data_IF_179676336704
#
_entry.id   IF_179676336704
#
_cell.length_a   1.000
_cell.length_b   1.000
_cell.length_c   1.000
_cell.angle_alpha   90.00
_cell.angle_beta   90.00
_cell.angle_gamma   90.00
#
_symmetry.space_group_name_H-M   'P 1'
#
loop_
_entity.id
_entity.type
_entity.pdbx_description
1 polymer ?
#
# COMPACT_ATOMS: atom_id res chain seq x y z
N UNK A 1 -61.04 10.19 18.95
CA UNK A 1 -60.24 10.17 19.52
C UNK A 1 -58.96 8.72 18.61
N UNK A 2 -58.29 9.75 18.30
CA UNK A 2 -57.31 9.56 17.58
C UNK A 2 -55.59 9.09 18.29
N UNK A 3 -55.26 7.52 18.17
CA UNK A 3 -54.07 7.58 19.10
C UNK A 3 -52.82 7.62 17.64
N UNK A 4 -52.27 8.57 17.79
CA UNK A 4 -50.80 8.69 17.20
C UNK A 4 -49.23 7.52 17.64
N UNK A 5 -49.60 6.62 16.85
CA UNK A 5 -48.21 6.08 16.86
C UNK A 5 -47.11 6.64 17.01
N UNK A 6 -46.38 6.91 17.81
CA UNK A 6 -44.73 7.75 17.18
C UNK A 6 -43.87 6.20 16.99
N UNK A 7 -43.50 6.47 15.60
CA UNK A 7 -42.63 5.86 15.27
C UNK A 7 -41.31 5.78 15.81
N UNK A 8 -40.63 5.36 17.03
CA UNK A 8 -39.30 5.76 17.50
C UNK A 8 -38.24 4.57 16.12
N UNK A 9 -37.89 5.40 15.35
CA UNK A 9 -36.60 4.97 13.88
C UNK A 9 -35.79 5.09 15.60
N UNK A 10 -35.25 3.66 15.67
CA UNK A 10 -34.20 2.63 16.68
C UNK A 10 -33.00 3.81 15.49
N UNK A 11 -32.02 4.98 15.78
CA UNK A 11 -30.74 5.06 15.69
C UNK A 11 -29.84 3.71 15.72
N UNK A 12 -29.61 3.14 14.60
CA UNK A 12 -28.82 2.23 14.42
C UNK A 12 -27.31 2.96 14.72
N UNK A 13 -27.07 2.46 16.00
CA UNK A 13 -25.74 3.15 16.30
C UNK A 13 -24.55 2.44 15.53
N UNK A 14 -23.92 3.44 14.94
CA UNK A 14 -22.44 2.95 14.16
C UNK A 14 -21.52 2.23 14.68
N UNK A 15 -21.59 0.77 14.23
CA UNK A 15 -20.48 -0.05 14.68
C UNK A 15 -19.43 0.57 14.90
N UNK A 16 -18.77 0.55 16.30
CA UNK A 16 -17.12 0.81 16.34
C UNK A 16 -16.20 0.30 15.61
N UNK A 17 -15.75 1.68 14.40
CA UNK A 17 -14.33 0.82 13.47
C UNK A 17 -13.73 0.25 15.02
N UNK A 18 -13.35 -0.93 14.40
CA UNK A 18 -12.43 -1.63 15.41
C UNK A 18 -11.15 -1.13 15.53
N UNK A 19 -10.66 -0.71 16.95
CA UNK A 19 -9.60 0.51 17.19
C UNK A 19 -8.33 0.05 15.61
N UNK A 20 -8.34 -1.03 15.23
CA UNK A 20 -7.03 -1.62 14.50
C UNK A 20 -7.84 -2.72 13.72
N UNK A 21 -7.34 -2.22 12.33
CA UNK A 21 -7.92 -3.97 11.06
C UNK A 21 -6.74 -4.88 11.70
N UNK A 22 -7.37 -6.10 11.23
CA UNK A 22 -6.61 -7.39 11.07
C UNK A 22 -5.55 -7.36 10.31
N UNK A 23 -4.20 -7.61 10.41
CA UNK A 23 -3.33 -7.82 9.40
C UNK A 23 -3.87 -8.53 8.20
N UNK A 24 -4.80 -9.51 7.55
CA UNK A 24 -5.28 -9.90 6.96
C UNK A 24 -5.87 -9.04 5.85
N UNK A 25 -7.32 -8.11 6.91
CA UNK A 25 -7.30 -7.14 6.34
C UNK A 25 -6.75 -6.02 5.40
N UNK A 26 -5.44 -5.63 6.20
CA UNK A 26 -4.45 -4.84 5.82
C UNK A 26 -3.72 -4.53 4.43
N UNK A 27 -3.75 -6.55 4.04
CA UNK A 27 -3.30 -7.34 3.18
C UNK A 27 -4.02 -7.41 2.24
N UNK A 28 -5.28 -7.51 1.97
CA UNK A 28 -6.04 -7.39 0.97
C UNK A 28 -6.54 -5.75 0.55
N UNK A 29 -6.44 -5.14 1.34
CA UNK A 29 -6.84 -3.52 1.18
C UNK A 29 -5.79 -3.21 0.49
N UNK A 30 -4.41 -3.77 0.38
CA UNK A 30 -2.89 -3.18 0.24
C UNK A 30 -3.24 -4.40 -1.51
N UNK A 31 -3.37 -5.42 -1.66
CA UNK A 31 -3.62 -6.07 -2.68
C UNK A 31 -4.32 -5.05 -3.68
N UNK A 32 -5.92 -4.45 -3.22
CA UNK A 32 -6.65 -4.01 -4.17
C UNK A 32 -6.11 -2.70 -4.51
N UNK A 33 -5.27 -1.90 -3.87
CA UNK A 33 -4.85 -0.90 -4.01
C UNK A 33 -3.58 -0.63 -4.87
N UNK A 34 -3.24 -1.90 -5.25
CA UNK A 34 -1.73 -2.33 -6.09
C UNK A 34 -2.28 -2.06 -7.85
N UNK A 35 -3.88 -2.36 -8.30
CA UNK A 35 -4.26 -1.58 -9.34
C UNK A 35 -4.97 -0.37 -9.59
N UNK A 36 -4.55 -0.13 -8.14
CA UNK A 36 -5.11 1.95 -8.51
C UNK A 36 -3.94 2.76 -8.20
N UNK A 37 -2.89 2.04 -7.81
CA UNK A 37 -1.73 3.10 -7.53
C UNK A 37 -1.15 3.87 -8.50
N UNK A 38 -1.38 5.20 -8.30
CA UNK A 38 -1.07 6.53 -9.19
C UNK A 38 -2.23 6.92 -9.74
N UNK A 39 -3.08 6.00 -10.44
CA UNK A 39 -4.01 6.20 -11.25
C UNK A 39 -5.63 6.69 -10.60
N UNK A 40 -6.10 5.54 -9.22
CA UNK A 40 -7.02 5.88 -8.66
C UNK A 40 -7.31 6.19 -7.03
N UNK A 41 -8.47 6.84 -6.69
CA UNK A 41 -8.43 7.39 -5.56
C UNK A 41 -9.40 6.56 -4.42
N UNK A 42 -9.65 7.00 -3.04
CA UNK A 42 -10.05 6.16 -1.88
C UNK A 42 -11.63 5.28 -2.46
N UNK A 43 -12.23 6.12 -3.14
CA UNK A 43 -14.03 5.86 -3.80
C UNK A 43 -13.26 4.70 -4.47
N UNK A 44 -12.61 4.69 -5.61
CA UNK A 44 -12.30 3.54 -6.21
C UNK A 44 -12.07 2.33 -5.86
N UNK A 45 -11.10 2.66 -4.39
CA UNK A 45 -10.49 1.37 -3.33
C UNK A 45 -12.00 0.59 -2.92
N UNK A 46 -12.91 1.75 -2.39
CA UNK A 46 -13.75 1.39 -1.93
C UNK A 46 -14.69 0.16 -2.52
N UNK A 47 -14.77 0.57 -3.97
CA UNK A 47 -15.82 0.42 -5.04
C UNK A 47 -15.08 -1.18 -5.15
N UNK A 48 -13.96 -1.27 -5.28
CA UNK A 48 -13.02 -2.91 -5.64
C UNK A 48 -13.40 -3.68 -4.51
N UNK A 49 -13.09 -3.18 -3.45
CA UNK A 49 -13.46 -3.75 -2.05
C UNK A 49 -15.11 -4.43 -1.82
N UNK A 50 -15.38 -3.20 -2.78
CA UNK A 50 -17.01 -3.69 -2.37
C UNK A 50 -17.90 -4.82 -3.04
N UNK A 51 -16.72 -5.01 -4.28
CA UNK A 51 -17.57 -5.52 -5.54
C UNK A 51 -18.16 -4.89 -5.91
N UNK A 52 -18.18 -3.47 -6.49
CA UNK A 52 -19.66 -2.40 -7.40
C UNK A 52 -18.93 -3.09 -8.81
N UNK A 53 -20.33 -3.18 -9.46
CA UNK A 53 -20.19 -3.33 -10.85
C UNK A 53 -20.73 -2.07 -11.42
N UNK A 54 -19.45 -1.02 -11.09
CA UNK A 54 -19.30 0.23 -11.37
C UNK A 54 -18.59 0.20 -12.82
N UNK A 55 -19.50 1.33 -13.68
CA UNK A 55 -18.94 1.11 -15.24
C UNK A 55 -17.70 1.29 -15.49
N UNK A 56 -16.66 2.09 -14.85
CA UNK A 56 -15.26 2.83 -14.64
C UNK A 56 -14.52 1.39 -13.95
N UNK A 57 -15.00 0.74 -13.39
CA UNK A 57 -14.43 -0.69 -12.30
C UNK A 57 -14.23 -1.33 -13.52
N UNK A 58 -15.13 -1.58 -14.50
CA UNK A 58 -15.65 -3.00 -15.48
C UNK A 58 -14.98 -2.49 -16.44
N UNK A 59 -14.65 -0.84 -17.10
CA UNK A 59 -13.75 -0.97 -18.16
C UNK A 59 -12.09 -1.19 -17.79
N UNK A 60 -11.70 -0.49 -16.79
CA UNK A 60 -10.68 -0.87 -16.11
C UNK A 60 -10.06 -2.41 -15.82
N UNK A 61 -10.68 -3.11 -16.18
CA UNK A 61 -10.69 -4.47 -15.17
C UNK A 61 -10.37 -4.80 -14.44
N UNK A 62 -10.68 -3.35 -13.11
CA UNK A 62 -10.60 -3.84 -11.49
C UNK A 62 -11.23 -5.07 -11.05
N UNK A 63 -12.22 -5.58 -11.50
CA UNK A 63 -13.37 -6.65 -11.04
C UNK A 63 -12.29 -8.37 -11.15
N UNK A 64 -11.32 -8.00 -12.31
CA UNK A 64 -10.46 -9.39 -11.68
C UNK A 64 -9.54 -9.52 -10.30
N UNK A 65 -9.03 -8.44 -10.02
CA UNK A 65 -8.57 -7.93 -8.62
C UNK A 65 -9.30 -9.16 -7.71
N UNK A 66 -7.89 -9.86 -7.12
CA UNK A 66 -7.90 -11.02 -6.22
C UNK A 66 -8.52 -10.37 -5.02
N UNK A 67 -8.37 -9.06 -4.70
CA UNK A 67 -9.31 -8.40 -3.03
C UNK A 67 -10.83 -8.15 -3.79
N UNK A 68 -11.56 -7.98 -4.70
CA UNK A 68 -12.74 -7.61 -5.50
C UNK A 68 -13.75 -8.24 -4.60
N UNK A 69 -14.60 -7.44 -4.28
CA UNK A 69 -15.70 -8.24 -3.01
C UNK A 69 -15.17 -8.73 -1.93
N UNK A 70 -13.99 -8.52 -1.31
CA UNK A 70 -13.65 -9.17 -0.48
C UNK A 70 -14.56 -8.63 1.02
N UNK A 71 -15.42 -7.17 1.00
CA UNK A 71 -15.76 -6.56 1.99
C UNK A 71 -17.14 -6.44 1.50
N UNK A 72 -17.84 -7.43 0.65
CA UNK A 72 -19.28 -7.20 0.33
C UNK A 72 -20.53 -7.10 0.91
N UNK A 73 -20.30 -7.52 2.49
CA UNK A 73 -21.17 -7.83 3.47
C UNK A 73 -21.47 -6.35 3.69
N UNK A 74 -20.16 -5.27 3.54
CA UNK A 74 -20.03 -4.24 4.44
C UNK A 74 -20.59 -3.42 3.29
N UNK A 75 -21.21 -1.78 4.52
CA UNK A 75 -21.77 -0.63 3.26
C UNK A 75 -20.31 -0.07 2.81
N UNK A 76 -20.70 0.85 1.59
CA UNK A 76 -19.35 1.63 1.10
C UNK A 76 -18.78 2.46 2.31
N UNK A 77 -19.51 3.14 2.54
CA UNK A 77 -18.72 4.09 4.24
C UNK A 77 -18.46 3.31 4.95
N UNK A 78 -18.53 2.54 5.21
CA UNK A 78 -17.99 1.56 6.28
C UNK A 78 -16.48 0.57 5.68
N UNK A 79 -16.45 0.29 4.18
CA UNK A 79 -15.10 0.41 3.48
C UNK A 79 -14.12 1.35 3.48
N UNK A 80 -14.48 2.34 3.34
CA UNK A 80 -13.86 4.22 2.69
C UNK A 80 -13.56 4.24 4.30
N UNK A 81 -14.46 3.89 5.60
CA UNK A 81 -13.59 4.24 7.00
C UNK A 81 -12.14 3.49 6.97
N UNK A 82 -11.89 2.09 6.21
CA UNK A 82 -11.22 1.42 6.38
C UNK A 82 -10.02 2.18 5.61
N UNK A 83 -10.54 2.10 4.62
CA UNK A 83 -9.30 2.66 3.87
C UNK A 83 -8.89 3.96 4.21
N UNK A 84 -9.71 5.01 5.23
CA UNK A 84 -9.10 6.05 5.82
C UNK A 84 -8.27 5.82 6.78
N UNK A 85 -8.51 4.40 7.50
CA UNK A 85 -7.73 4.09 8.70
C UNK A 85 -6.45 3.33 8.11
N UNK A 86 -6.02 2.96 6.84
CA UNK A 86 -4.77 2.46 6.38
C UNK A 86 -3.86 3.88 5.60
N UNK A 87 -4.74 4.70 5.65
CA UNK A 87 -4.25 6.12 5.46
C UNK A 87 -3.33 6.82 6.33
N UNK A 88 -4.32 7.09 7.56
CA UNK A 88 -3.96 7.53 8.88
C UNK A 88 -2.95 6.46 9.57
N UNK A 89 -2.44 5.46 9.48
CA UNK A 89 -1.82 3.93 10.03
C UNK A 89 -0.70 4.37 9.27
N UNK A 90 -0.34 5.11 7.45
CA UNK A 90 0.87 4.84 7.40
C UNK A 90 1.09 3.63 6.51
N UNK A 91 0.32 3.31 6.03
CA UNK A 91 -0.19 2.05 5.08
C UNK A 91 -0.24 2.27 3.74
N UNK A 92 -1.19 3.65 3.24
CA UNK A 92 -1.41 4.51 1.86
C UNK A 92 -1.20 5.86 1.99
N UNK A 93 -0.79 6.34 1.09
CA UNK A 93 -0.79 7.97 1.51
C UNK A 93 -1.90 8.56 0.33
N UNK A 94 -2.03 9.72 0.10
CA UNK A 94 -2.41 10.74 -0.88
C UNK A 94 -1.71 11.75 -1.61
N UNK A 95 -1.80 11.37 -2.47
CA UNK A 95 -0.80 12.36 -3.43
C UNK A 95 -1.94 12.83 -4.72
N UNK A 96 -1.60 14.19 -4.45
CA UNK A 96 -2.01 15.02 -5.83
C UNK A 96 -1.31 15.55 -7.03
N UNK A 97 -2.45 14.76 -8.00
CA UNK A 97 -2.38 15.08 -9.16
C UNK A 97 -3.14 16.39 -9.62
N UNK A 98 -2.32 17.72 -9.75
CA UNK A 98 -3.37 19.04 -9.50
C UNK A 98 -4.18 18.72 -8.56
N UNK A 99 -5.83 18.42 -9.19
CA UNK A 99 -6.89 18.41 -7.88
C UNK A 99 -7.50 16.89 -7.51
N UNK A 100 -6.89 15.86 -8.37
CA UNK A 100 -7.44 14.18 -8.14
C UNK A 100 -6.45 14.12 -7.21
N UNK A 101 -6.88 13.56 -6.23
CA UNK A 101 -6.85 12.63 -5.08
C UNK A 101 -5.78 11.31 -5.96
N UNK A 102 -4.92 11.07 -6.07
CA UNK A 102 -4.53 9.80 -5.89
C UNK A 102 -4.24 8.85 -4.75
N UNK A 103 -4.16 7.42 -5.06
CA UNK A 103 -3.42 6.73 -4.06
C UNK A 103 -2.08 6.20 -4.29
N UNK A 104 -0.88 6.26 -3.85
CA UNK A 104 0.27 5.60 -3.59
C UNK A 104 0.55 4.78 -2.40
N UNK A 105 1.40 4.08 -2.33
CA UNK A 105 1.83 3.46 -0.78
C UNK A 105 2.95 4.17 -0.31
N UNK A 106 2.80 3.94 0.87
CA UNK A 106 3.68 4.51 2.03
C UNK A 106 5.25 3.46 1.08
N UNK A 107 6.24 3.63 2.14
CA UNK A 107 7.48 2.93 2.62
C UNK A 107 6.67 1.55 3.03
N UNK A 108 6.11 1.45 3.98
CA UNK A 108 5.48 0.30 5.01
C UNK A 108 4.57 0.00 3.99
N UNK A 109 3.58 0.35 3.39
CA UNK A 109 2.40 -0.37 2.60
C UNK A 109 3.29 -1.02 1.38
N UNK A 110 4.40 -0.74 0.86
CA UNK A 110 5.28 -0.77 -0.64
C UNK A 110 5.70 -2.46 0.25
N UNK A 111 6.52 -2.41 1.31
CA UNK A 111 7.56 -3.42 2.06
C UNK A 111 5.78 -4.85 2.10
N UNK A 112 5.09 -4.68 2.60
CA UNK A 112 4.48 -5.46 3.07
C UNK A 112 3.67 -5.87 1.72
N UNK A 113 3.12 -5.31 0.65
CA UNK A 113 2.80 -5.40 -0.37
C UNK A 113 3.80 -6.26 -1.24
N UNK A 114 4.97 -5.56 -1.39
CA UNK A 114 6.26 -6.62 -1.93
C UNK A 114 6.81 -7.72 -1.84
N UNK A 115 6.77 -8.30 -0.06
CA UNK A 115 6.46 -9.61 0.11
C UNK A 115 5.42 -10.27 0.08
N UNK A 116 4.10 -9.98 0.02
CA UNK A 116 3.13 -10.48 -0.54
C UNK A 116 2.87 -11.41 -1.77
N UNK A 117 3.73 -9.98 -2.79
CA UNK A 117 3.14 -10.63 -4.42
C UNK A 117 4.53 -11.56 -4.63
N UNK A 118 5.45 -11.45 -3.81
CA UNK A 118 6.95 -12.66 -4.21
C UNK A 118 6.28 -13.55 -3.56
N UNK A 119 5.24 -13.92 -2.55
CA UNK A 119 4.91 -15.25 -1.84
C UNK A 119 4.18 -15.74 -3.03
N UNK A 120 3.18 -14.81 -3.43
CA UNK A 120 2.49 -14.97 -4.41
C UNK A 120 2.46 -15.95 -5.62
N UNK A 121 3.95 -15.21 -6.15
CA UNK A 121 4.69 -15.59 -7.65
C UNK A 121 5.13 -16.78 -6.36
N UNK A 122 5.48 -17.13 -6.05
CA UNK A 122 6.46 -18.22 -5.29
C UNK A 122 5.11 -19.44 -5.39
N UNK A 123 4.34 -19.18 -4.94
CA UNK A 123 3.17 -19.95 -4.34
C UNK A 123 2.97 -20.47 -5.95
N UNK A 124 2.89 -19.81 -6.56
CA UNK A 124 2.05 -19.85 -8.27
C UNK A 124 3.20 -20.78 -9.37
N UNK A 125 4.51 -20.52 -9.06
CA UNK A 125 5.82 -21.79 -9.69
C UNK A 125 5.42 -22.63 -8.47
N UNK A 126 5.36 -22.76 -7.47
CA UNK A 126 5.23 -24.34 -6.63
C UNK A 126 4.58 -25.32 -7.43
N UNK A 127 2.87 -24.68 -7.60
CA UNK A 127 2.04 -25.11 -8.52
C UNK A 127 2.60 -25.62 -9.96
N UNK A 128 3.07 -24.80 -10.85
CA UNK A 128 3.78 -25.35 -11.82
C UNK A 128 4.58 -26.28 -11.86
N UNK A 129 5.59 -26.01 -11.06
CA UNK A 129 6.41 -27.56 -10.80
C UNK A 129 5.76 -28.63 -10.15
N UNK A 130 4.83 -28.30 -9.33
CA UNK A 130 4.06 -29.85 -8.68
C UNK A 130 3.25 -30.25 -9.90
N UNK A 131 2.66 -29.76 -10.79
CA UNK A 131 1.75 -30.16 -12.05
C UNK A 131 2.60 -30.56 -12.98
N UNK A 132 3.97 -30.53 -13.05
CA UNK A 132 4.73 -30.98 -14.07
C UNK A 132 4.64 -30.21 -15.28
N UNK A 133 4.60 -28.71 -15.73
CA UNK A 133 4.42 -27.55 -15.88
C UNK A 133 5.81 -26.92 -16.70
N UNK A 134 6.55 -27.43 -17.67
CA UNK A 134 8.05 -26.84 -17.61
C UNK A 134 8.11 -25.55 -18.83
N UNK A 135 6.79 -25.04 -19.76
CA UNK A 135 7.17 -24.58 -20.38
C UNK A 135 6.39 -23.36 -20.24
N UNK A 136 6.46 -21.86 -19.87
CA UNK A 136 5.33 -20.40 -19.64
C UNK A 136 6.51 -19.78 -20.13
N UNK A 137 5.40 -18.72 -20.68
CA UNK A 137 6.00 -17.70 -20.87
C UNK A 137 6.23 -16.53 -20.03
N UNK A 138 7.23 -16.22 -19.31
CA UNK A 138 7.71 -15.57 -18.36
C UNK A 138 7.39 -13.71 -18.56
N UNK A 139 7.09 -13.53 -19.90
CA UNK A 139 6.95 -12.01 -19.99
C UNK A 139 6.38 -11.39 -19.62
N UNK A 140 5.39 -11.89 -18.40
CA UNK A 140 4.67 -11.43 -17.23
C UNK A 140 5.36 -10.50 -15.96
N UNK A 141 6.82 -10.94 -15.94
CA UNK A 141 7.51 -10.54 -15.24
C UNK A 141 8.33 -9.22 -15.29
N UNK A 142 8.41 -9.12 -16.64
CA UNK A 142 9.66 -8.17 -17.61
C UNK A 142 9.53 -6.82 -17.06
N UNK A 143 8.08 -6.33 -16.63
CA UNK A 143 8.09 -4.93 -16.90
C UNK A 143 7.38 -4.68 -15.02
N UNK A 144 7.91 -5.69 -13.92
CA UNK A 144 7.33 -5.81 -12.89
C UNK A 144 8.42 -4.88 -11.94
N UNK A 145 8.07 -3.99 -10.75
CA UNK A 145 8.60 -3.49 -9.64
C UNK A 145 10.16 -4.23 -9.62
N UNK A 146 11.53 -3.91 -9.93
CA UNK A 146 12.34 -4.78 -9.47
C UNK A 146 13.07 -4.80 -8.04
N UNK A 147 12.50 -3.87 -7.43
CA UNK A 147 12.51 -4.71 -5.76
C UNK A 147 11.40 -5.83 -5.75
N UNK A 148 10.53 -6.14 -6.18
CA UNK A 148 9.51 -7.29 -6.23
C UNK A 148 10.90 -8.06 -6.99
N UNK A 149 10.91 -8.32 -7.75
CA UNK A 149 11.79 -9.18 -8.52
C UNK A 149 12.91 -9.78 -7.89
N UNK A 150 13.82 -8.66 -7.04
CA UNK A 150 14.77 -9.56 -6.70
C UNK A 150 14.86 -9.93 -5.05
N UNK A 151 13.04 -9.95 -4.28
CA UNK A 151 13.25 -10.48 -3.19
C UNK A 151 12.41 -11.86 -3.72
N UNK A 152 11.49 -11.95 -5.12
CA UNK A 152 11.16 -13.25 -5.41
C UNK A 152 12.31 -13.95 -6.06
N UNK A 153 13.46 -13.53 -6.26
CA UNK A 153 14.75 -14.27 -6.69
C UNK A 153 15.14 -14.53 -5.33
N UNK A 154 15.28 -13.95 -4.70
CA UNK A 154 15.66 -14.44 -2.92
C UNK A 154 15.02 -15.59 -2.50
N UNK A 155 13.46 -15.09 -2.30
CA UNK A 155 12.75 -16.15 -1.93
C UNK A 155 12.84 -17.72 -2.51
N UNK A 156 12.97 -17.65 -3.84
CA UNK A 156 13.15 -18.83 -5.09
C UNK A 156 14.41 -19.16 -4.44
N UNK A 157 15.66 -18.29 -4.34
CA UNK A 157 16.88 -18.92 -3.54
C UNK A 157 17.13 -19.97 -2.42
N UNK A 158 16.18 -18.64 -1.30
CA UNK A 158 15.73 -19.50 0.18
C UNK A 158 15.36 -20.85 0.06
N UNK A 159 14.56 -21.30 -0.99
CA UNK A 159 13.80 -22.99 -0.92
C UNK A 159 15.22 -24.14 -1.11
N UNK A 160 15.93 -23.64 -1.46
CA UNK A 160 17.26 -24.64 -1.82
C UNK A 160 16.74 -25.60 -3.15
N UNK A 161 15.44 -25.41 -3.86
CA UNK A 161 14.77 -26.77 -4.46
C UNK A 161 15.38 -26.39 -5.93
N UNK A 162 16.26 -27.38 -6.53
CA UNK A 162 16.06 -26.97 -7.86
C UNK A 162 15.89 -27.59 -9.23
N UNK A 163 14.32 -27.48 -8.63
CA UNK A 163 13.41 -27.75 -9.83
C UNK A 163 12.66 -26.18 -10.09
N UNK A 164 13.38 -25.55 -8.98
CA UNK A 164 12.77 -24.05 -9.99
C UNK A 164 14.12 -23.18 -11.02
N UNK A 165 14.81 -24.34 -11.35
CA UNK A 165 16.25 -24.00 -12.38
C UNK A 165 15.38 -23.86 -13.53
N UNK A 166 14.38 -24.64 -14.63
CA UNK A 166 13.65 -24.50 -15.41
C UNK A 166 13.09 -23.51 -15.92
N UNK A 167 12.22 -22.94 -15.01
CA UNK A 167 11.50 -21.92 -15.07
C UNK A 167 12.46 -20.54 -15.10
N UNK A 168 13.46 -20.56 -14.01
CA UNK A 168 14.45 -19.59 -14.09
C UNK A 168 15.43 -19.55 -15.52
N UNK A 169 15.83 -20.03 -15.88
CA UNK A 169 16.33 -20.41 -17.39
C UNK A 169 15.44 -19.71 -18.64
N UNK A 170 13.89 -19.89 -18.80
CA UNK A 170 13.06 -19.45 -19.25
C UNK A 170 12.99 -17.90 -19.08
N UNK A 171 12.69 -17.60 -17.76
CA UNK A 171 12.97 -16.17 -17.39
C UNK A 171 13.84 -15.77 -18.01
N UNK A 172 15.48 -16.62 -17.84
CA UNK A 172 16.42 -15.39 -18.23
C UNK A 172 16.47 -15.55 -19.77
N UNK A 173 15.44 -15.81 -20.42
CA UNK A 173 15.64 -15.35 -22.16
C UNK A 173 14.70 -14.11 -22.38
N UNK A 174 14.46 -13.88 -21.59
CA UNK A 174 13.13 -12.69 -21.52
C UNK A 174 13.15 -11.19 -21.09
N UNK A 175 13.84 -11.32 -20.01
CA UNK A 175 14.21 -10.58 -19.33
C UNK A 175 15.17 -9.33 -19.23
N UNK A 176 15.42 -8.56 -18.71
CA UNK A 176 16.55 -7.19 -18.95
C UNK A 176 18.25 -8.01 -18.32
N UNK A 177 19.01 -7.23 -18.87
CA UNK A 177 20.34 -7.45 -18.30
C UNK A 177 20.77 -8.21 -16.97
N UNK A 178 20.29 -6.74 -16.64
CA UNK A 178 20.43 -6.79 -14.78
C UNK A 178 19.45 -7.76 -14.24
N UNK A 179 18.87 -8.28 -14.43
CA UNK A 179 17.48 -9.49 -14.00
C UNK A 179 18.29 -10.53 -14.81
N UNK A 180 18.95 -10.75 -15.60
CA UNK A 180 19.08 -11.89 -16.32
C UNK A 180 20.58 -12.75 -15.58
N UNK A 181 21.22 -11.35 -15.10
CA UNK A 181 22.64 -11.44 -13.87
C UNK A 181 21.97 -11.91 -12.88
N UNK A 182 21.16 -11.27 -12.01
CA UNK A 182 20.80 -11.87 -10.93
C UNK A 182 19.91 -13.40 -11.11
N UNK A 183 19.29 -14.02 -11.88
CA UNK A 183 18.77 -15.00 -12.29
C UNK A 183 19.95 -16.05 -12.29
N UNK A 184 21.32 -15.60 -12.91
CA UNK A 184 22.27 -16.86 -12.50
C UNK A 184 22.93 -16.83 -11.49
N UNK A 185 22.81 -15.90 -10.75
CA UNK A 185 23.24 -15.93 -9.67
C UNK A 185 22.61 -16.97 -8.95
N UNK A 186 21.07 -17.11 -8.76
CA UNK A 186 20.11 -17.93 -8.13
C UNK A 186 19.98 -19.31 -8.79
N UNK A 187 20.76 -19.34 -9.95
CA UNK A 187 20.90 -20.58 -10.28
C UNK A 187 21.98 -21.47 -10.07
N UNK A 188 23.50 -20.74 -9.70
CA UNK A 188 24.64 -20.90 -9.33
C UNK A 188 23.85 -21.33 -8.10
N UNK A 189 23.42 -20.80 -7.02
CA UNK A 189 22.84 -20.85 -5.72
C UNK A 189 22.27 -22.14 -5.48
N UNK A 190 21.44 -22.38 -6.28
CA UNK A 190 20.74 -23.74 -5.77
C UNK A 190 21.10 -25.05 -6.45
N UNK A 191 22.07 -24.73 -7.49
CA UNK A 191 23.07 -25.59 -8.02
C UNK A 191 24.54 -26.39 -6.88
N UNK A 192 24.34 -25.15 -6.20
CA UNK A 192 25.32 -24.99 -4.86
C UNK A 192 24.77 -25.76 -3.73
N UNK A 193 23.69 -25.94 -4.04
CA UNK A 193 22.77 -26.38 -2.59
C UNK A 193 22.93 -25.02 -1.40
N UNK A 194 23.08 -23.98 -1.84
CA UNK A 194 22.94 -23.08 -0.93
C UNK A 194 24.16 -23.12 -0.26
N UNK A 195 25.25 -23.47 -0.70
CA UNK A 195 26.69 -23.35 0.03
C UNK A 195 27.36 -22.10 -0.08
N UNK A 196 27.05 -21.35 -0.99
CA UNK A 196 27.35 -19.93 -1.69
C UNK A 196 26.75 -18.95 -1.10
N UNK A 197 26.91 -17.42 -0.58
CA UNK A 197 26.22 -16.62 -0.35
C UNK A 197 25.92 -16.51 -1.46
N UNK A 198 24.69 -15.81 -1.10
CA UNK A 198 23.76 -14.91 -2.52
C UNK A 198 24.06 -13.41 -2.71
N UNK A 199 24.55 -12.78 -3.01
CA UNK A 199 24.75 -11.38 -3.52
C UNK A 199 23.68 -11.02 -4.79
N UNK A 200 22.49 -10.61 -4.44
CA UNK A 200 22.15 -9.96 -5.25
C UNK A 200 22.38 -8.83 -6.11
N UNK A 201 22.98 -7.89 -6.74
CA UNK A 201 22.97 -6.38 -7.11
C UNK A 201 21.87 -5.70 -6.83
N UNK A 202 21.39 -4.76 -5.91
CA UNK A 202 20.29 -4.03 -5.77
C UNK A 202 19.85 -4.28 -4.56
N UNK A 203 18.53 -2.83 -4.38
CA UNK A 203 18.61 -3.34 -2.50
C UNK A 203 17.47 -4.02 -3.46
N UNK A 204 16.77 -5.39 -2.81
CA UNK A 204 16.20 -6.23 -2.65
C UNK A 204 15.31 -5.31 -0.90
N UNK A 205 13.74 -5.07 -0.89
CA UNK A 205 13.11 -4.98 -0.13
C UNK A 205 13.96 -6.06 1.50
N UNK A 206 14.81 -5.63 2.37
CA UNK A 206 15.78 -6.03 4.03
C UNK A 206 14.66 -6.31 4.66
N UNK A 207 13.33 -6.23 4.77
CA UNK A 207 12.23 -6.13 5.87
C UNK A 207 12.04 -7.93 6.16
N UNK A 208 12.51 -7.90 7.66
CA UNK A 208 11.11 -8.61 7.84
C UNK A 208 9.97 -8.35 8.03
N UNK A 209 9.25 -8.87 7.53
CA UNK A 209 7.98 -8.67 7.69
C UNK A 209 7.17 -9.38 8.95
N UNK A 210 7.14 -8.50 10.24
CA UNK A 210 6.79 -8.77 11.53
C UNK A 210 5.47 -8.51 12.24
N UNK A 211 5.00 -9.09 13.15
CA UNK A 211 3.55 -8.62 13.36
C UNK A 211 3.69 -7.16 13.86
N UNK A 212 4.72 -6.54 14.56
CA UNK A 212 4.73 -5.27 14.72
C UNK A 212 5.17 -4.25 13.67
N UNK A 213 5.14 -4.39 12.33
CA UNK A 213 4.53 -3.31 11.45
C UNK A 213 3.41 -3.37 11.35
N UNK A 214 2.82 -4.25 11.13
CA UNK A 214 0.48 -3.97 11.27
C UNK A 214 0.47 -3.31 12.56
N UNK A 215 0.91 -3.23 13.24
CA UNK A 215 0.59 -3.14 14.39
C UNK A 215 1.14 -1.87 15.67
N UNK A 216 2.10 -1.13 14.99
CA UNK A 216 3.00 -0.01 15.37
C UNK A 216 1.85 1.48 15.83
N UNK A 217 2.06 1.60 17.35
CA UNK A 217 1.40 2.74 18.04
C UNK A 217 1.39 4.05 17.20
N UNK A 218 0.92 4.96 16.85
CA UNK A 218 1.13 6.04 16.44
C UNK A 218 1.64 6.71 17.53
N UNK A 219 2.77 7.53 17.88
CA UNK A 219 3.69 8.36 18.27
C UNK A 219 3.43 9.60 17.72
N UNK A 220 3.44 10.75 19.15
CA UNK A 220 3.66 12.33 18.99
C UNK A 220 4.84 12.66 18.32
N UNK A 221 5.19 12.94 17.23
CA UNK A 221 6.45 13.33 16.90
C UNK A 221 7.07 14.84 17.33
N UNK A 222 8.12 15.30 17.31
CA UNK A 222 8.77 16.18 17.80
C UNK A 222 9.09 16.53 16.52
N UNK A 223 8.75 17.67 16.03
CA UNK A 223 9.62 18.30 14.92
C UNK A 223 9.76 20.02 15.03
N UNK A 224 10.66 20.59 14.78
CA UNK A 224 11.70 21.56 14.97
C UNK A 224 11.09 22.91 13.87
N UNK A 225 10.72 23.76 14.56
CA UNK A 225 10.28 24.87 13.63
C UNK A 225 10.91 25.83 13.16
N UNK A 226 10.90 25.76 11.62
CA UNK A 226 11.89 26.50 10.77
C UNK A 226 11.81 27.86 11.02
N UNK A 227 10.80 28.54 11.89
CA UNK A 227 10.32 30.38 12.33
C UNK A 227 11.73 30.43 13.15
N UNK A 228 10.89 30.08 14.50
CA UNK A 228 11.09 30.18 15.80
C UNK A 228 12.61 29.77 16.37
N UNK A 229 12.59 28.34 15.60
CA UNK A 229 13.82 27.50 16.65
C UNK A 229 13.59 26.05 17.23
N UNK A 230 12.26 26.50 18.20
CA UNK A 230 11.61 25.86 18.73
C UNK A 230 11.54 24.17 18.39
N UNK A 231 11.64 23.11 19.64
CA UNK A 231 10.61 22.18 19.23
C UNK A 231 9.17 21.81 19.46
N UNK A 232 8.21 21.35 18.95
CA UNK A 232 7.32 21.26 19.09
C UNK A 232 6.23 20.22 18.88
N UNK A 233 5.27 19.41 19.49
CA UNK A 233 4.88 18.26 19.20
C UNK A 233 3.86 18.81 18.36
N UNK A 234 3.56 17.09 17.58
CA UNK A 234 2.92 17.30 16.40
C UNK A 234 2.01 15.53 17.02
N UNK A 235 0.59 16.60 17.50
CA UNK A 235 -0.02 15.27 18.01
C UNK A 235 -0.84 14.12 16.79
N UNK A 236 -1.03 13.31 16.95
CA UNK A 236 -1.14 11.97 16.46
C UNK A 236 -2.56 12.48 15.93
N UNK A 237 -3.73 13.77 16.21
CA UNK A 237 -4.97 13.54 15.67
C UNK A 237 -4.77 15.03 14.59
N UNK A 238 -3.53 15.63 14.85
CA UNK A 238 -3.34 16.76 13.76
C UNK A 238 -2.69 16.06 12.72
N UNK A 239 -1.66 14.65 12.98
CA UNK A 239 -1.02 14.00 11.83
C UNK A 239 -2.06 13.36 10.37
N UNK A 240 -3.25 12.80 11.57
CA UNK A 240 -4.36 12.06 10.81
C UNK A 240 -4.39 13.48 9.45
N UNK A 241 -5.01 14.56 10.01
CA UNK A 241 -5.84 15.88 9.13
C UNK A 241 -4.48 15.90 7.81
N UNK A 242 -3.28 15.96 8.59
CA UNK A 242 -2.04 15.87 7.51
C UNK A 242 -2.27 14.79 6.57
N UNK A 243 -2.26 13.78 6.98
CA UNK A 243 -2.30 12.74 6.26
C UNK A 243 -3.74 12.15 5.48
N UNK A 244 -4.83 12.93 5.66
CA UNK A 244 -5.91 12.57 5.03
C UNK A 244 -6.11 13.78 4.19
N UNK A 245 -5.72 15.22 4.18
CA UNK A 245 -5.37 15.80 3.42
C UNK A 245 -4.01 15.73 1.89
N UNK A 246 -3.14 14.99 2.32
CA UNK A 246 -2.10 14.49 1.42
C UNK A 246 -1.14 16.26 1.47
N UNK A 247 -0.80 16.51 2.68
CA UNK A 247 0.04 17.66 3.41
C UNK A 247 1.05 16.80 3.80
N UNK A 248 2.31 17.78 3.77
CA UNK A 248 3.74 17.31 4.30
C UNK A 248 3.22 17.67 5.44
N UNK A 249 4.26 17.26 6.20
CA UNK A 249 4.76 17.98 7.77
C UNK A 249 4.81 19.13 8.01
N UNK A 250 4.52 19.62 9.13
CA UNK A 250 4.16 21.46 9.29
C UNK A 250 5.54 21.93 9.69
N UNK A 251 5.93 23.12 8.77
CA UNK A 251 7.26 22.97 9.02
C UNK A 251 7.21 24.26 10.04
N UNK A 252 6.33 24.86 10.91
CA UNK A 252 6.33 25.59 11.87
C UNK A 252 5.56 25.32 13.09
N UNK A 253 5.67 25.28 14.54
CA UNK A 253 4.80 25.33 15.09
C UNK A 253 3.56 26.46 14.95
N UNK A 254 2.48 25.96 16.09
CA UNK A 254 0.98 26.26 15.51
C UNK A 254 1.20 27.80 16.09
N UNK A 255 1.60 28.59 17.19
CA UNK A 255 2.23 29.58 17.01
C UNK A 255 2.76 30.89 16.36
N UNK A 256 3.73 30.04 15.09
CA UNK A 256 4.12 30.71 14.04
C UNK A 256 3.18 30.39 12.90
N UNK A 257 2.15 29.39 12.55
CA UNK A 257 1.79 29.69 12.03
C UNK A 257 0.30 30.37 12.08
N UNK A 258 -0.25 30.48 13.07
CA UNK A 258 -1.05 31.49 13.57
C UNK A 258 -0.81 33.00 13.54
N UNK A 259 0.18 33.64 13.82
CA UNK A 259 1.05 34.74 13.44
C UNK A 259 1.17 34.93 12.12
N UNK A 260 1.59 34.06 10.96
CA UNK A 260 1.63 34.06 9.39
C UNK A 260 -0.12 34.29 9.52
N UNK A 261 -0.91 33.58 9.68
CA UNK A 261 -2.45 33.64 9.37
C UNK A 261 -3.06 35.29 9.70
N UNK A 262 -2.33 35.55 10.99
CA UNK A 262 -2.98 37.19 11.01
C UNK A 262 -2.23 37.81 10.52
N UNK A 263 -0.73 38.11 9.88
CA UNK A 263 -0.42 38.91 8.73
C UNK A 263 -1.01 38.80 8.04
N UNK A 264 -1.43 37.68 6.94
CA UNK A 264 -2.03 37.64 5.94
C UNK A 264 -3.65 38.43 6.44
N UNK A 265 -4.16 37.67 7.26
CA UNK A 265 -5.41 38.80 6.65
C UNK A 265 -5.51 39.86 7.60
N UNK A 266 -4.30 40.39 7.85
CA UNK A 266 -4.42 42.02 8.31
C UNK A 266 -3.87 42.76 7.19
N UNK A 267 -3.49 42.02 5.92
CA UNK A 267 -3.12 42.34 4.83
C UNK A 267 -4.57 42.57 3.72
N UNK A 268 -5.25 43.75 4.07
CA UNK A 268 -6.70 43.02 2.79
C UNK A 268 -6.03 44.66 1.86
N UNK A 269 -6.27 44.41 0.96
CA UNK A 269 -6.23 45.21 -0.38
C UNK A 269 -6.35 46.63 -0.52
N UNK A 270 -7.05 47.10 0.78
CA UNK A 270 -7.37 48.38 0.94
C UNK A 270 -6.11 49.87 1.26
N UNK A 271 -4.72 49.06 0.68
CA UNK A 271 -3.52 49.83 1.65
C UNK A 271 -3.00 50.31 0.12
N UNK A 272 -4.07 49.79 -0.96
CA UNK A 272 -2.87 50.66 -1.91
C UNK A 272 -4.42 51.41 -2.89
N UNK A 273 -4.61 52.87 -1.98
CA UNK A 273 -4.95 54.09 -2.87
C UNK A 273 -4.01 55.22 -2.54
#
# INVERSE_FOLDING_TARGET
MFMATLNHKKKQTKPELAASLKEEEIRYILHAADSLIGSGGRNMLAKILKGSRDKKLLELELNTNMAYGYYGYLTLEQITERVDWMIKNDFLELQYNRDMPLLIFTKKGWLIQCDQMADLLLHQWRQWIGAGIGDMDMTYLKDRNRGLILLFLQKVAGTSDERFIPLLKQWQLVDYQKVKKAIRDVIAHLQNKGKSPLVLEGEAPQVEITSDLFHQPREVERLKCWECGKRFEWMVEEQDVFRMRGWDPPKRCSSCRDERRRQKEGFTWNDFD
#
